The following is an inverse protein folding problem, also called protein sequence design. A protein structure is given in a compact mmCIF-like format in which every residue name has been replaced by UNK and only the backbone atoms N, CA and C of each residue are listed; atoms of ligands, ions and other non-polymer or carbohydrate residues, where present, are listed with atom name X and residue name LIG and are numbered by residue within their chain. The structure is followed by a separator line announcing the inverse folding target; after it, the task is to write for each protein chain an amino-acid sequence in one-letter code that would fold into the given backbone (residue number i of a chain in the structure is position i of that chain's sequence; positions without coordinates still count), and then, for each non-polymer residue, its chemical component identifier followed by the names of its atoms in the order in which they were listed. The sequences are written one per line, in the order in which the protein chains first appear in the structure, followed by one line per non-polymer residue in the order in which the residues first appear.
data_IF_092968060470
#
_entry.id   IF_092968060470
#
_cell.length_a   1.000
_cell.length_b   1.000
_cell.length_c   1.000
_cell.angle_alpha   90.00
_cell.angle_beta   90.00
_cell.angle_gamma   90.00
#
_symmetry.space_group_name_H-M   'P 1'
#
loop_
_entity.id
_entity.type
_entity.pdbx_description
1 polymer ?
#
# COMPACT_ATOMS: atom_id res chain seq x y z
N UNK A 1 10.53 -8.98 12.58
CA UNK A 1 9.68 -8.23 11.23
C UNK A 1 9.54 -7.19 12.00
N UNK A 2 10.36 -6.02 10.94
CA UNK A 2 10.06 -4.25 11.27
C UNK A 2 9.20 -3.25 10.25
N UNK A 3 8.57 -2.32 10.98
CA UNK A 3 7.54 -1.46 9.80
C UNK A 3 8.42 -0.32 10.38
N UNK A 4 8.45 0.49 9.62
CA UNK A 4 8.84 2.43 9.95
C UNK A 4 8.41 2.93 8.47
N UNK A 5 8.37 4.80 8.84
CA UNK A 5 8.53 5.27 8.17
C UNK A 5 9.70 5.35 7.36
N UNK A 6 10.29 5.61 6.46
CA UNK A 6 11.51 5.53 5.90
C UNK A 6 11.63 6.80 4.80
N UNK A 7 12.85 7.80 4.86
CA UNK A 7 12.96 8.19 3.77
C UNK A 7 14.19 7.46 2.43
N UNK A 8 14.12 5.95 2.90
CA UNK A 8 14.84 5.18 1.88
C UNK A 8 13.35 5.08 0.72
N UNK A 9 13.49 5.62 -0.04
CA UNK A 9 12.79 5.79 -1.43
C UNK A 9 12.99 4.24 -2.44
N UNK A 10 14.35 4.37 -2.39
CA UNK A 10 15.26 3.47 -3.45
C UNK A 10 14.43 2.28 -3.13
N UNK A 11 14.75 1.79 -1.92
CA UNK A 11 14.17 0.30 -1.13
C UNK A 11 12.91 0.33 -1.46
N UNK A 12 11.98 1.25 -1.17
CA UNK A 12 10.39 1.26 -1.59
C UNK A 12 10.53 1.24 -2.53
N UNK A 13 11.14 1.81 -3.80
CA UNK A 13 10.33 1.41 -5.57
C UNK A 13 11.45 0.41 -5.83
N UNK A 14 12.38 -0.29 -5.37
CA UNK A 14 12.73 -1.80 -5.90
C UNK A 14 12.00 -2.95 -5.34
N UNK A 15 11.19 -2.99 -4.60
CA UNK A 15 10.18 -3.18 -4.19
C UNK A 15 9.10 -3.80 -5.27
N UNK A 16 8.38 -2.10 -5.30
CA UNK A 16 7.60 -1.71 -6.20
C UNK A 16 7.33 -2.54 -7.58
N UNK A 17 9.12 -2.03 -8.26
CA UNK A 17 9.36 -2.61 -9.42
C UNK A 17 9.12 -4.44 -9.23
N UNK A 18 9.87 -4.44 -8.44
CA UNK A 18 9.57 -6.23 -8.18
C UNK A 18 8.40 -6.85 -8.73
N UNK A 19 7.38 -6.41 -7.78
CA UNK A 19 5.61 -6.64 -8.06
C UNK A 19 4.99 -6.82 -8.53
N UNK A 20 4.89 -4.62 -8.81
CA UNK A 20 4.14 -4.26 -9.90
C UNK A 20 4.65 -4.12 -11.66
N UNK A 21 5.70 -4.11 -11.61
CA UNK A 21 6.03 -4.24 -13.20
C UNK A 21 6.94 -5.28 -13.55
N UNK A 22 7.67 -5.58 -13.09
CA UNK A 22 8.26 -7.22 -13.12
C UNK A 22 6.95 -8.70 -13.19
N UNK A 23 6.13 -8.59 -12.01
CA UNK A 23 5.29 -9.65 -11.88
C UNK A 23 3.98 -9.45 -12.55
N UNK A 24 3.49 -8.10 -12.11
CA UNK A 24 1.78 -7.68 -12.46
C UNK A 24 2.09 -6.99 -13.74
N UNK A 25 2.96 -6.95 -14.65
CA UNK A 25 3.27 -6.41 -15.59
C UNK A 25 3.11 -4.52 -16.04
N UNK A 26 2.95 -4.16 -14.87
CA UNK A 26 2.74 -2.44 -14.65
C UNK A 26 3.70 -1.71 -15.89
N UNK A 27 3.09 -0.80 -16.36
CA UNK A 27 4.19 -0.13 -17.34
C UNK A 27 5.39 0.69 -16.04
N UNK A 28 6.23 1.01 -16.42
CA UNK A 28 7.49 1.38 -15.66
C UNK A 28 7.04 2.84 -15.61
N UNK A 29 6.45 3.34 -16.44
CA UNK A 29 6.35 4.98 -16.50
C UNK A 29 5.29 5.35 -15.85
N UNK A 30 4.39 4.73 -15.76
CA UNK A 30 2.76 4.51 -14.58
C UNK A 30 3.56 4.05 -13.07
N UNK A 31 4.76 3.60 -12.95
CA UNK A 31 5.19 3.45 -11.42
C UNK A 31 5.26 4.47 -10.70
N UNK A 32 6.10 5.08 -11.26
CA UNK A 32 6.00 6.48 -10.05
C UNK A 32 5.56 7.61 -10.89
N UNK A 33 5.11 7.96 -9.66
CA UNK A 33 4.30 9.40 -10.02
C UNK A 33 4.82 10.51 -9.07
N UNK A 34 4.08 12.18 -8.93
CA UNK A 34 4.55 13.49 -8.74
C UNK A 34 3.88 13.41 -6.61
N UNK A 35 3.29 12.47 -6.47
CA UNK A 35 3.02 12.12 -5.03
C UNK A 35 4.13 11.74 -4.70
N UNK A 36 5.38 11.11 -5.04
CA UNK A 36 6.06 10.18 -4.61
C UNK A 36 6.95 10.82 -4.01
N UNK A 37 7.04 12.49 -4.20
CA UNK A 37 8.35 13.32 -3.63
C UNK A 37 7.70 13.64 -2.07
N UNK A 38 6.21 13.33 -1.85
CA UNK A 38 5.79 14.29 -0.32
C UNK A 38 5.38 13.16 0.25
N UNK A 39 4.89 11.95 -0.35
CA UNK A 39 4.03 11.27 0.76
C UNK A 39 4.75 10.53 1.32
N UNK A 40 4.26 10.03 2.40
CA UNK A 40 4.82 9.20 3.52
C UNK A 40 5.17 7.70 2.83
N UNK A 41 6.23 6.87 3.16
CA UNK A 41 6.71 6.00 2.54
C UNK A 41 6.51 5.10 3.98
N UNK A 42 6.57 4.00 4.03
CA UNK A 42 6.28 2.67 4.85
C UNK A 42 7.43 1.97 4.44
N UNK A 43 8.50 1.25 5.72
CA UNK A 43 9.03 0.16 4.81
C UNK A 43 8.88 -0.78 5.64
N UNK A 44 8.92 -2.11 5.58
CA UNK A 44 9.14 -3.19 6.24
C UNK A 44 9.92 -4.02 5.67
N UNK A 45 11.16 -4.42 7.24
CA UNK A 45 11.94 -5.19 6.54
C UNK A 45 11.76 -6.63 7.91
N UNK A 46 12.34 -7.84 7.23
CA UNK A 46 13.05 -8.88 8.06
C UNK A 46 14.27 -9.09 7.79
N UNK A 47 14.85 -9.07 9.36
CA UNK A 47 16.48 -9.41 9.28
C UNK A 47 16.91 -8.41 9.03
N UNK A 48 17.09 -6.97 8.76
CA UNK A 48 17.41 -6.17 8.06
C UNK A 48 17.31 -5.79 6.35
N UNK A 49 16.56 -7.20 5.72
CA UNK A 49 15.72 -7.25 4.10
C UNK A 49 14.59 -6.40 3.92
N UNK A 50 14.72 -5.69 3.46
CA UNK A 50 13.41 -4.87 2.81
C UNK A 50 12.50 -6.05 2.08
N UNK A 51 11.53 -6.28 2.38
CA UNK A 51 10.60 -7.03 2.21
C UNK A 51 8.94 -6.66 2.04
N UNK A 52 8.47 -5.28 2.39
CA UNK A 52 7.60 -5.28 2.00
C UNK A 52 7.15 -3.32 2.05
N UNK A 53 6.40 -2.55 1.24
CA UNK A 53 6.32 -1.27 1.23
C UNK A 53 4.63 -1.12 1.47
N UNK A 54 4.71 0.20 1.56
CA UNK A 54 3.43 1.00 1.38
C UNK A 54 3.64 2.59 1.54
N UNK A 55 2.65 3.42 0.66
CA UNK A 55 2.63 4.80 0.45
C UNK A 55 1.34 5.65 1.12
N UNK A 56 1.68 6.65 1.54
CA UNK A 56 0.51 7.04 2.41
C UNK A 56 0.32 8.66 2.09
N UNK A 57 -0.84 8.90 1.30
CA UNK A 57 -1.43 10.26 1.07
C UNK A 57 -2.49 10.83 1.90
N UNK A 58 -2.12 11.96 2.45
CA UNK A 58 -2.65 12.74 3.33
C UNK A 58 -3.66 14.18 3.00
N UNK A 59 -4.78 14.34 3.50
CA UNK A 59 -5.36 15.46 3.04
C UNK A 59 -6.25 15.92 3.58
N UNK A 60 -6.15 16.61 4.89
CA UNK A 60 -6.70 17.12 5.80
C UNK A 60 -7.13 15.52 6.78
N UNK A 61 -8.67 15.35 6.88
CA UNK A 61 -9.17 14.25 7.91
C UNK A 61 -9.07 13.05 6.98
N UNK A 62 -8.78 12.68 5.29
CA UNK A 62 -8.79 12.14 4.83
C UNK A 62 -6.86 11.50 4.58
N UNK A 63 -7.01 10.29 4.07
CA UNK A 63 -5.56 9.40 4.04
C UNK A 63 -5.93 8.31 3.00
N UNK A 64 -5.11 8.19 2.10
CA UNK A 64 -5.72 7.59 0.98
C UNK A 64 -3.50 6.24 1.73
N UNK A 65 -3.93 4.72 1.34
CA UNK A 65 -3.20 3.99 1.07
C UNK A 65 -3.18 3.38 -0.56
N UNK A 66 -1.51 3.23 -0.72
CA UNK A 66 -1.26 2.73 -1.97
C UNK A 66 -0.14 1.94 -2.24
N UNK A 67 0.56 1.36 -3.63
CA UNK A 67 2.00 1.24 -3.59
C UNK A 67 1.99 -0.16 -2.48
N UNK A 68 1.30 -0.50 -2.03
CA UNK A 68 0.88 -1.60 -0.95
C UNK A 68 2.15 -3.32 -1.84
N UNK A 69 2.98 -3.16 -1.15
CA UNK A 69 3.33 -3.80 -2.07
C UNK A 69 4.09 -5.54 -1.60
N UNK A 70 4.10 -6.83 -0.93
CA UNK A 70 5.45 -7.74 -0.48
C UNK A 70 6.23 -8.66 -1.84
N UNK A 71 7.12 -9.00 -1.19
CA UNK A 71 7.66 -9.77 -2.19
C UNK A 71 7.28 -11.30 -2.04
N UNK A 72 7.27 -12.13 -3.02
CA UNK A 72 6.64 -12.83 -3.06
C UNK A 72 6.82 -14.02 -2.52
N UNK A 73 8.67 -13.77 -2.07
CA UNK A 73 8.99 -15.11 -0.99
C UNK A 73 8.38 -14.64 0.57
N UNK A 74 8.32 -13.82 1.02
CA UNK A 74 7.39 -12.65 2.24
C UNK A 74 5.84 -12.91 1.98
N UNK A 75 5.55 -13.47 1.06
CA UNK A 75 3.32 -13.33 1.34
C UNK A 75 2.31 -14.68 2.20
N UNK A 76 1.34 -14.67 2.71
CA UNK A 76 1.36 -15.69 3.47
C UNK A 76 1.82 -16.03 4.78
N UNK A 77 3.18 -15.02 4.95
CA UNK A 77 3.42 -14.54 6.50
C UNK A 77 2.89 -13.97 7.71
N UNK A 78 2.03 -12.82 7.13
CA UNK A 78 1.32 -12.32 7.80
C UNK A 78 1.63 -10.56 7.40
N UNK A 79 3.11 -10.18 6.99
CA UNK A 79 3.64 -9.31 6.59
C UNK A 79 2.67 -8.20 5.91
N UNK A 80 1.47 -8.05 5.23
CA UNK A 80 0.64 -7.35 4.79
C UNK A 80 0.05 -7.35 5.58
N UNK A 81 -0.62 -7.81 6.28
CA UNK A 81 -1.48 -7.52 7.30
C UNK A 81 -0.66 -6.49 8.18
N UNK A 82 0.40 -6.79 8.98
CA UNK A 82 1.23 -6.20 9.41
C UNK A 82 1.83 -4.30 9.27
N UNK A 83 2.11 -4.77 7.83
CA UNK A 83 2.08 -3.31 7.06
C UNK A 83 1.17 -2.75 7.24
N UNK A 84 -0.64 -3.07 7.01
CA UNK A 84 -1.04 -2.22 6.76
C UNK A 84 -1.53 -1.65 8.42
N UNK A 85 -1.48 -2.62 9.55
CA UNK A 85 -1.35 -2.38 10.66
C UNK A 85 -1.34 -0.77 10.66
N UNK A 86 0.84 -0.83 10.35
CA UNK A 86 1.33 0.05 10.59
C UNK A 86 1.32 1.68 9.84
N UNK A 87 0.74 1.21 8.68
CA UNK A 87 0.22 2.10 7.94
C UNK A 87 -1.08 3.06 8.39
N UNK A 88 -2.10 2.41 8.94
CA UNK A 88 -3.40 3.13 9.82
C UNK A 88 -3.38 3.68 11.07
N UNK A 89 -2.16 3.10 11.79
CA UNK A 89 -1.48 3.45 13.33
C UNK A 89 -0.94 5.02 12.50
N UNK A 90 0.01 5.13 11.74
CA UNK A 90 1.13 5.98 11.09
C UNK A 90 -0.26 7.19 10.47
N UNK A 91 -1.05 7.17 10.10
CA UNK A 91 -2.70 7.96 9.52
C UNK A 91 -3.21 8.13 10.81
N UNK A 92 -3.60 7.41 11.45
CA UNK A 92 -4.38 7.88 13.07
C UNK A 92 -3.22 9.29 13.80
N UNK A 93 -1.97 8.65 13.76
CA UNK A 93 -1.24 9.48 14.41
C UNK A 93 -1.50 11.18 13.38
N UNK A 94 -1.55 10.96 12.63
CA UNK A 94 -1.21 12.17 11.80
C UNK A 94 -3.03 13.02 11.31
N UNK A 95 -4.07 12.49 12.45
CA UNK A 95 -5.50 12.90 12.45
C UNK A 95 -5.95 13.06 11.55
N UNK A 96 -5.33 11.80 10.27
CA UNK A 96 -6.86 11.08 9.72
C UNK A 96 -8.07 9.89 10.54
N UNK A 97 -8.98 10.50 9.94
CA UNK A 97 -10.26 9.82 10.66
C UNK A 97 -10.71 8.94 9.53
N UNK A 98 -10.73 8.95 7.96
CA UNK A 98 -10.99 8.28 7.19
C UNK A 98 -9.72 8.10 6.11
N UNK A 99 -9.92 6.62 5.71
CA UNK A 99 -9.04 6.16 5.39
C UNK A 99 -9.41 5.28 3.78
N UNK A 100 -8.72 5.86 2.74
CA UNK A 100 -9.26 4.82 1.08
C UNK A 100 -8.20 4.22 0.94
N UNK A 101 -8.42 3.64 0.01
CA UNK A 101 -7.46 2.77 -0.80
C UNK A 101 -8.47 2.11 -1.99
N UNK A 102 -7.55 2.03 -3.39
CA UNK A 102 -8.10 0.89 -4.32
C UNK A 102 -7.61 -0.39 -4.49
N UNK A 103 -8.90 -1.29 -4.15
CA UNK A 103 -8.15 -2.48 -4.21
C UNK A 103 -7.87 -3.35 -5.09
N UNK A 104 -7.07 -4.05 -5.70
CA UNK A 104 -7.15 -5.28 -6.48
C UNK A 104 -8.12 -6.18 -6.29
N UNK A 105 -9.35 -6.41 -7.12
CA UNK A 105 -10.35 -7.13 -7.25
C UNK A 105 -9.76 -8.78 -6.46
N UNK A 106 -9.01 -8.95 -6.54
CA UNK A 106 -8.52 -10.91 -6.15
C UNK A 106 -8.29 -10.18 -4.45
N UNK A 107 -8.23 -8.59 -4.03
CA UNK A 107 -7.71 -8.43 -2.70
C UNK A 107 -8.17 -7.86 -1.62
N UNK A 108 -9.43 -8.09 -2.43
CA UNK A 108 -10.56 -7.44 -1.62
C UNK A 108 -10.94 -7.71 -0.31
N UNK A 109 -10.88 -9.80 0.14
CA UNK A 109 -10.94 -10.34 0.87
C UNK A 109 -9.94 -10.03 2.14
N UNK A 110 -8.85 -9.60 1.60
CA UNK A 110 -7.60 -9.04 2.17
C UNK A 110 -7.86 -8.12 2.96
N UNK A 111 -8.37 -6.73 2.85
CA UNK A 111 -9.01 -5.72 3.25
C UNK A 111 -10.11 -5.83 4.04
N UNK A 112 -11.22 -6.35 3.65
CA UNK A 112 -12.35 -6.94 4.17
C UNK A 112 -12.11 -7.37 5.81
N UNK A 113 -11.36 -8.16 6.01
CA UNK A 113 -10.00 -8.77 7.11
C UNK A 113 -9.43 -7.40 7.74
N UNK A 114 -9.32 -6.55 7.44
CA UNK A 114 -8.61 -5.29 8.16
C UNK A 114 -9.89 -4.53 8.53
N UNK A 115 -10.62 -4.40 8.34
CA UNK A 115 -12.13 -3.93 8.28
C UNK A 115 -12.59 -2.61 6.95
N UNK A 116 -12.12 -2.72 6.26
CA UNK A 116 -11.83 -2.06 4.93
C UNK A 116 -13.79 -2.40 4.46
N UNK A 117 -14.20 -1.65 3.88
CA UNK A 117 -15.50 -1.85 3.07
C UNK A 117 -15.43 -1.39 1.76
N UNK A 118 -15.46 -2.10 0.83
CA UNK A 118 -15.69 -1.93 -0.92
C UNK A 118 -16.66 -0.87 -1.10
N UNK A 119 -16.68 -0.07 -2.36
CA UNK A 119 -17.68 1.00 -2.85
C UNK A 119 -17.23 1.52 -3.85
N UNK A 120 -18.46 1.70 -4.79
CA UNK A 120 -18.46 2.23 -6.36
C UNK A 120 -18.18 0.80 -6.98
N UNK A 121 -18.18 0.72 -8.47
CA UNK A 121 -17.92 0.02 -9.50
C UNK A 121 -16.40 -0.13 -9.32
N UNK A 122 -16.41 -1.82 -10.21
CA UNK A 122 -14.90 -2.16 -10.45
C UNK A 122 -14.66 -1.22 -11.95
N UNK A 123 -13.09 -0.82 -11.31
CA UNK A 123 -12.67 -0.19 -12.75
C UNK A 123 -11.43 -0.81 -12.80
N UNK A 124 -10.91 -0.49 -14.40
CA UNK A 124 -9.04 -0.84 -15.18
C UNK A 124 -8.25 0.02 -14.32
N UNK A 125 -7.63 0.22 -13.24
CA UNK A 125 -6.22 0.76 -13.22
C UNK A 125 -5.09 -0.23 -13.97
N UNK A 126 -4.36 0.37 -15.03
CA UNK A 126 -3.18 -0.26 -15.75
C UNK A 126 -3.36 -1.41 -15.73
N UNK A 127 -4.62 -2.27 -16.42
CA UNK A 127 -4.85 -3.50 -17.20
C UNK A 127 -5.06 -3.96 -16.08
N UNK A 128 -5.56 -3.80 -14.42
CA UNK A 128 -5.54 -4.82 -13.75
C UNK A 128 -7.00 -4.35 -13.01
N UNK A 129 -8.16 -5.14 -12.21
CA UNK A 129 -9.49 -4.54 -12.20
C UNK A 129 -9.02 -4.29 -10.71
N UNK A 130 -9.56 -2.91 -10.22
CA UNK A 130 -9.76 -2.23 -9.36
C UNK A 130 -11.20 -2.15 -8.54
N UNK A 131 -11.43 -1.87 -7.22
CA UNK A 131 -12.07 -1.35 -7.09
C UNK A 131 -12.07 -0.51 -5.30
N UNK A 132 -12.82 0.92 -5.37
CA UNK A 132 -12.32 1.62 -4.24
C UNK A 132 -12.90 0.54 -2.79
N UNK A 133 -12.12 1.06 -1.97
CA UNK A 133 -12.16 0.77 -0.62
C UNK A 133 -12.43 1.62 0.70
N UNK A 134 -12.93 1.71 1.52
CA UNK A 134 -12.78 2.95 2.55
C UNK A 134 -13.09 1.89 3.94
N UNK A 135 -12.41 2.74 4.84
CA UNK A 135 -12.38 2.58 7.07
C UNK A 135 -12.10 3.93 7.21
N UNK A 136 -13.53 4.09 8.73
CA UNK A 136 -13.20 4.83 9.61
C UNK A 136 -12.42 4.64 10.72
N UNK A 137 -11.34 5.69 11.26
CA UNK A 137 -10.20 5.06 11.94
C UNK A 137 -10.71 5.44 13.17
#
# INVERSE_FOLDING_TARGET
MRIAVTTDFAACLAIRRKVFVEEQSVPEDLECDAADATAVHLLATLDGRPVGTARLLIAGPEGKIGRVAILPDCRGTGAGAALMRAALEELRARGVTTVRLGAQTHALGFYEKLGFTAYGPIYDDAGIPHRDMSRTL
#
